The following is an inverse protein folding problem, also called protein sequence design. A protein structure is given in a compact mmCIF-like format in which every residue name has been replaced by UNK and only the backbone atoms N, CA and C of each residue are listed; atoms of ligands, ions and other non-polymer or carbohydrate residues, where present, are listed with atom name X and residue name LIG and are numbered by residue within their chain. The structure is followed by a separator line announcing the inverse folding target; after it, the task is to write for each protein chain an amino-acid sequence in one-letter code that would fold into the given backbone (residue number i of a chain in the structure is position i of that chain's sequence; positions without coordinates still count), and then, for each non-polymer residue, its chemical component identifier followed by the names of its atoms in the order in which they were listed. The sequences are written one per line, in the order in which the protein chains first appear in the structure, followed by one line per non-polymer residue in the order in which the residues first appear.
data_IF_418709444984
#
_entry.id   IF_418709444984
#
_cell.length_a   1.000
_cell.length_b   1.000
_cell.length_c   1.000
_cell.angle_alpha   90.00
_cell.angle_beta   90.00
_cell.angle_gamma   90.00
#
_symmetry.space_group_name_H-M   'P 1'
#
loop_
_entity.id
_entity.type
_entity.pdbx_description
1 polymer ?
#
# COMPACT_ATOMS: atom_id res chain seq x y z
N UNK A 1 -4.63 -8.79 31.29
CA UNK A 1 -4.05 -8.48 29.81
C UNK A 1 -5.64 -8.76 29.41
N UNK A 2 -6.30 -7.87 28.67
CA UNK A 2 -7.46 -8.06 27.95
C UNK A 2 -7.54 -9.13 27.01
N UNK A 3 -7.95 -9.91 26.83
CA UNK A 3 -8.51 -10.80 25.58
C UNK A 3 -8.48 -10.11 24.65
N UNK A 4 -7.67 -10.40 23.65
CA UNK A 4 -7.77 -9.52 22.10
C UNK A 4 -8.42 -11.08 21.31
N UNK A 5 -9.68 -11.11 21.65
CA UNK A 5 -10.40 -11.48 20.59
C UNK A 5 -11.51 -10.44 20.23
N UNK A 6 -11.08 -10.18 18.78
CA UNK A 6 -12.12 -9.50 17.82
C UNK A 6 -10.75 -8.74 16.68
N UNK A 7 -9.73 -9.71 15.89
CA UNK A 7 -10.16 -9.11 14.37
C UNK A 7 -11.47 -9.65 14.10
N UNK A 8 -11.44 -8.35 13.62
CA UNK A 8 -12.61 -8.02 13.19
C UNK A 8 -13.25 -8.75 11.18
N UNK A 9 -12.69 -10.05 11.57
CA UNK A 9 -12.62 -10.55 10.60
C UNK A 9 -14.26 -10.84 9.58
N UNK A 10 -14.15 -9.36 8.98
CA UNK A 10 -15.92 -9.50 8.34
C UNK A 10 -16.01 -10.94 7.30
N UNK A 11 -16.50 -12.06 7.78
CA UNK A 11 -16.46 -13.29 7.34
C UNK A 11 -17.29 -13.17 5.66
N UNK A 12 -17.32 -11.86 5.18
CA UNK A 12 -18.22 -11.71 3.71
C UNK A 12 -16.77 -10.91 3.43
N UNK A 13 -15.66 -10.08 3.92
CA UNK A 13 -14.48 -9.83 2.92
C UNK A 13 -13.79 -10.93 2.88
N UNK A 14 -13.25 -12.07 4.03
CA UNK A 14 -12.44 -12.84 3.13
C UNK A 14 -13.31 -13.61 2.61
N UNK A 15 -14.48 -13.63 2.26
CA UNK A 15 -15.06 -14.61 1.25
C UNK A 15 -14.87 -13.77 -0.09
N UNK A 16 -15.12 -12.69 -0.63
CA UNK A 16 -15.43 -11.81 -1.18
C UNK A 16 -13.58 -12.06 -2.17
N UNK A 17 -12.68 -11.77 -0.96
CA UNK A 17 -11.27 -11.96 -1.26
C UNK A 17 -10.82 -12.89 -1.78
N UNK A 18 -11.44 -14.46 -1.22
CA UNK A 18 -11.31 -15.76 -1.67
C UNK A 18 -11.38 -15.64 -3.27
N UNK A 19 -12.72 -15.35 -3.49
CA UNK A 19 -13.60 -15.65 -4.71
C UNK A 19 -12.60 -14.64 -6.19
N UNK A 20 -12.46 -13.88 -5.57
CA UNK A 20 -11.37 -12.87 -6.84
C UNK A 20 -10.54 -13.17 -6.98
N UNK A 21 -9.70 -14.51 -6.37
CA UNK A 21 -8.23 -14.59 -6.22
C UNK A 21 -7.48 -13.46 -6.02
N UNK A 22 -5.81 -14.22 -6.56
CA UNK A 22 -4.96 -12.75 -6.59
C UNK A 22 -5.10 -11.94 -8.11
N UNK A 23 -4.81 -10.95 -7.59
CA UNK A 23 -4.40 -9.80 -9.05
C UNK A 23 -5.13 -8.88 -8.45
N UNK A 24 -5.59 -7.97 -9.85
CA UNK A 24 -5.74 -6.56 -9.93
C UNK A 24 -7.30 -6.25 -9.36
N UNK A 25 -8.38 -6.75 -9.81
CA UNK A 25 -9.48 -7.26 -8.98
C UNK A 25 -9.48 -7.21 -7.44
N UNK A 26 -8.46 -7.48 -6.85
CA UNK A 26 -8.87 -8.58 -5.44
C UNK A 26 -7.70 -7.38 -5.15
N UNK A 27 -6.66 -6.22 -5.31
CA UNK A 27 -6.00 -5.10 -5.26
C UNK A 27 -6.74 -3.94 -5.36
N UNK A 28 -7.68 -3.45 -6.21
CA UNK A 28 -8.91 -3.07 -5.94
C UNK A 28 -10.03 -2.76 -5.02
N UNK A 29 -10.15 -4.52 -4.66
CA UNK A 29 -11.49 -4.49 -3.60
C UNK A 29 -10.55 -4.35 -2.10
N UNK A 30 -9.88 -4.79 -1.92
CA UNK A 30 -9.22 -4.66 -0.59
C UNK A 30 -8.85 -3.01 -0.08
N UNK A 31 -8.24 -2.09 -1.06
CA UNK A 31 -7.95 -0.70 -1.46
C UNK A 31 -9.20 0.05 -0.81
N UNK A 32 -10.68 -0.50 -1.88
CA UNK A 32 -11.89 -0.25 -1.45
C UNK A 32 -12.41 -0.21 -0.38
N UNK A 33 -12.31 -1.40 0.67
CA UNK A 33 -12.72 -1.59 1.92
C UNK A 33 -11.93 -1.09 2.98
N UNK A 34 -10.44 -0.46 2.57
CA UNK A 34 -9.84 0.26 3.18
C UNK A 34 -10.51 1.92 3.37
N UNK A 35 -10.53 2.27 2.29
CA UNK A 35 -10.66 3.23 2.42
C UNK A 35 -12.00 3.56 2.92
N UNK A 36 -13.19 2.15 2.32
CA UNK A 36 -14.55 2.84 3.32
C UNK A 36 -14.70 2.74 4.66
N UNK A 37 -13.41 1.99 5.48
CA UNK A 37 -13.19 1.87 6.78
C UNK A 37 -13.00 3.50 7.59
N UNK A 38 -11.66 3.65 6.33
CA UNK A 38 -11.06 5.11 6.78
C UNK A 38 -11.85 6.48 6.57
N UNK A 39 -13.05 6.35 5.75
CA UNK A 39 -14.23 7.45 5.70
C UNK A 39 -14.56 7.31 6.84
N UNK A 40 -14.97 5.77 7.77
CA UNK A 40 -15.65 5.85 9.11
C UNK A 40 -15.08 6.33 9.85
N UNK A 41 -16.23 7.55 10.90
CA UNK A 41 -15.82 8.40 12.10
C UNK A 41 -15.07 7.19 12.98
N UNK A 42 -15.84 6.30 13.29
CA UNK A 42 -16.28 5.23 14.31
C UNK A 42 -14.81 4.03 14.18
N UNK A 43 -14.43 3.93 12.88
CA UNK A 43 -13.67 2.86 12.45
C UNK A 43 -12.13 3.10 11.32
N UNK A 44 -11.82 4.46 11.75
CA UNK A 44 -10.88 5.05 10.85
C UNK A 44 -9.25 5.16 11.79
N UNK A 45 -8.38 4.78 11.53
CA UNK A 45 -7.13 4.66 11.88
C UNK A 45 -6.25 5.61 11.53
N UNK A 46 -4.95 5.44 11.75
CA UNK A 46 -3.83 6.37 10.82
C UNK A 46 -4.04 6.60 9.66
N UNK A 47 -4.68 6.14 8.38
CA UNK A 47 -4.63 6.33 7.20
C UNK A 47 -5.91 6.75 7.12
N UNK A 48 -6.79 7.40 7.89
CA UNK A 48 -8.10 8.56 7.44
C UNK A 48 -7.31 9.82 7.04
N UNK A 49 -6.43 10.16 7.01
CA UNK A 49 -6.04 11.54 6.91
C UNK A 49 -5.23 10.92 5.00
N UNK A 50 -4.93 9.62 4.83
CA UNK A 50 -3.77 9.65 3.90
C UNK A 50 -4.80 8.75 2.68
N UNK A 51 -5.13 7.94 2.86
CA UNK A 51 -5.91 6.42 1.80
C UNK A 51 -7.07 7.74 1.27
N UNK A 52 -7.83 8.04 1.71
CA UNK A 52 -9.14 8.40 0.82
C UNK A 52 -8.58 9.88 -0.66
N UNK A 53 -7.52 10.13 -0.22
CA UNK A 53 -6.60 10.99 -1.54
C UNK A 53 -5.72 10.38 -2.30
N UNK A 54 -5.75 8.98 -1.90
CA UNK A 54 -5.41 7.53 -3.30
C UNK A 54 -6.42 7.25 -4.25
N UNK A 55 -5.74 7.08 -5.41
CA UNK A 55 -6.82 6.81 -6.14
C UNK A 55 -5.67 5.71 -7.04
N UNK A 56 -6.28 4.55 -7.22
CA UNK A 56 -5.58 3.35 -8.03
C UNK A 56 -5.98 3.56 -9.39
N UNK A 57 -4.32 3.59 -9.84
CA UNK A 57 -4.34 4.09 -11.23
C UNK A 57 -3.95 1.95 -12.67
N UNK A 58 -3.19 1.47 -11.73
CA UNK A 58 -3.19 0.49 -12.72
C UNK A 58 -2.26 -1.23 -11.86
N UNK A 59 -2.36 -2.27 -12.21
CA UNK A 59 -2.13 -3.10 -11.72
C UNK A 59 -1.59 -3.91 -12.46
N UNK A 60 -0.42 -4.66 -12.97
CA UNK A 60 0.24 -5.91 -13.76
C UNK A 60 0.41 -7.11 -13.00
N UNK A 61 0.18 -8.19 -13.24
CA UNK A 61 0.66 -8.68 -13.02
C UNK A 61 1.69 -9.41 -13.27
N UNK A 62 2.59 -10.60 -12.70
CA UNK A 62 4.00 -11.06 -12.79
C UNK A 62 3.78 -11.97 -14.00
N UNK A 63 4.66 -11.90 -14.73
CA UNK A 63 5.11 -12.74 -15.84
C UNK A 63 6.68 -13.65 -15.47
N UNK A 64 7.15 -14.10 -16.36
CA UNK A 64 8.68 -14.77 -16.34
C UNK A 64 9.59 -14.20 -16.45
N UNK A 65 9.36 -12.89 -17.18
CA UNK A 65 10.32 -11.84 -17.27
C UNK A 65 9.95 -10.39 -16.39
N UNK A 66 9.09 -10.37 -15.70
CA UNK A 66 8.89 -8.97 -15.32
C UNK A 66 7.96 -9.35 -13.31
N UNK A 67 8.42 -8.38 -13.02
CA UNK A 67 7.33 -8.10 -11.51
C UNK A 67 6.35 -7.63 -11.39
N UNK A 68 5.32 -8.06 -10.16
CA UNK A 68 4.23 -7.76 -10.20
C UNK A 68 4.25 -5.95 -9.95
N UNK A 69 3.65 -5.31 -10.53
CA UNK A 69 3.36 -3.63 -10.06
C UNK A 69 2.23 -3.54 -9.74
N UNK A 70 2.10 -2.32 -8.83
CA UNK A 70 0.75 -1.58 -8.44
C UNK A 70 1.05 -0.17 -8.49
N UNK A 71 0.50 0.91 -9.11
CA UNK A 71 0.43 1.87 -9.00
C UNK A 71 -0.76 3.01 -8.49
N UNK A 72 -0.41 3.91 -7.76
CA UNK A 72 -1.13 4.57 -7.36
C UNK A 72 -0.91 6.04 -7.79
N UNK A 73 -2.12 7.03 -7.85
CA UNK A 73 -2.16 8.11 -7.84
C UNK A 73 -2.34 8.98 -6.55
N UNK A 74 -1.71 9.95 -5.87
CA UNK A 74 -1.61 10.59 -5.04
C UNK A 74 -1.69 12.18 -5.16
N UNK A 75 -2.95 13.12 -4.34
CA UNK A 75 -3.04 14.46 -4.57
C UNK A 75 -2.57 15.30 -3.25
N UNK A 76 -1.45 15.81 -3.20
CA UNK A 76 -0.81 16.47 -1.96
C UNK A 76 -1.87 17.82 -1.66
N UNK A 77 -2.70 16.93 -0.30
CA UNK A 77 -3.30 18.66 0.59
C UNK A 77 -2.34 18.82 0.97
N UNK A 78 -2.99 20.25 1.91
CA UNK A 78 -2.13 20.88 2.75
C UNK A 78 -2.20 20.58 3.99
N UNK A 79 -2.79 19.25 4.38
CA UNK A 79 -2.57 18.60 5.86
C UNK A 79 -1.92 17.36 5.52
N UNK A 80 -1.21 17.06 4.28
CA UNK A 80 -0.30 16.32 4.21
C UNK A 80 1.22 16.57 4.15
N UNK A 81 1.46 17.91 4.03
CA UNK A 81 2.76 18.90 4.37
C UNK A 81 3.26 19.28 5.92
N UNK A 82 4.71 19.70 5.40
CA UNK A 82 5.32 20.24 7.01
C UNK A 82 5.32 21.73 6.67
N UNK A 83 6.04 22.04 7.83
CA UNK A 83 5.67 23.74 7.79
C UNK A 83 6.63 24.41 6.54
N UNK A 84 7.29 23.81 5.79
CA UNK A 84 7.52 24.38 4.20
C UNK A 84 6.77 23.95 3.14
N UNK A 85 5.61 23.45 3.20
CA UNK A 85 4.43 23.96 2.16
C UNK A 85 5.12 22.43 1.31
N UNK A 86 5.78 21.39 1.84
CA UNK A 86 6.14 19.99 1.06
C UNK A 86 5.58 18.82 1.75
N UNK A 87 5.57 17.95 0.97
CA UNK A 87 5.06 16.49 1.67
C UNK A 87 6.08 16.46 2.98
N UNK A 88 4.79 16.27 3.82
CA UNK A 88 5.93 15.68 5.48
C UNK A 88 6.07 14.76 4.88
N UNK A 89 7.38 14.16 5.63
CA UNK A 89 8.50 13.12 5.21
C UNK A 89 7.87 11.42 5.59
N UNK A 90 7.02 12.06 7.09
CA UNK A 90 5.93 10.61 7.74
C UNK A 90 4.89 10.23 6.66
N UNK A 91 4.17 11.78 6.35
CA UNK A 91 3.09 11.07 5.44
C UNK A 91 3.80 10.83 4.11
N UNK A 92 5.15 10.79 3.56
CA UNK A 92 5.63 10.00 2.33
C UNK A 92 6.07 8.99 2.40
N UNK A 93 6.50 8.50 3.59
CA UNK A 93 6.46 6.95 4.66
C UNK A 93 5.21 6.17 4.58
N UNK A 94 4.34 6.68 5.17
CA UNK A 94 3.37 5.96 5.31
C UNK A 94 2.53 5.81 3.94
N UNK A 95 2.46 6.55 2.62
CA UNK A 95 2.04 6.48 1.43
C UNK A 95 2.86 4.81 0.91
N UNK A 96 4.37 5.23 1.19
CA UNK A 96 4.94 3.92 0.81
C UNK A 96 4.59 2.66 1.29
N UNK A 97 4.49 2.68 2.66
CA UNK A 97 4.29 1.84 3.19
C UNK A 97 2.72 1.14 2.82
N UNK A 98 2.14 2.00 2.85
CA UNK A 98 0.71 1.34 2.26
C UNK A 98 1.01 0.60 0.84
N UNK A 99 0.86 1.46 0.08
CA UNK A 99 1.19 0.80 -1.58
C UNK A 99 1.86 0.03 -1.78
N UNK A 100 2.86 -0.06 -1.35
CA UNK A 100 4.05 -1.32 -1.54
C UNK A 100 3.16 -2.26 -0.93
N UNK A 101 2.43 -2.65 0.19
CA UNK A 101 1.83 -3.48 1.17
C UNK A 101 1.06 -4.01 0.24
N UNK A 102 0.27 -3.29 -0.84
CA UNK A 102 -0.97 -3.70 -1.80
C UNK A 102 -0.30 -4.30 -2.75
N UNK A 103 0.91 -4.16 -3.22
CA UNK A 103 1.42 -5.13 -4.60
C UNK A 103 1.61 -6.54 -4.04
N UNK A 104 1.64 -7.28 -3.00
CA UNK A 104 1.34 -8.67 -1.88
C UNK A 104 -0.05 -9.37 -2.68
N UNK A 105 -0.84 -8.14 -2.80
CA UNK A 105 -2.79 -8.79 -3.58
C UNK A 105 -2.52 -9.22 -4.98
N UNK A 106 -1.18 -8.84 -5.56
CA UNK A 106 -1.18 -9.54 -6.95
C UNK A 106 -0.81 -11.12 -6.76
N UNK A 107 -0.29 -11.53 -5.87
CA UNK A 107 0.03 -12.98 -5.62
C UNK A 107 -0.45 -13.80 -4.66
N UNK A 108 -0.85 -12.98 -3.53
CA UNK A 108 -1.74 -13.65 -2.25
C UNK A 108 -2.92 -14.78 -2.43
N UNK A 109 -2.84 -15.31 -1.61
CA UNK A 109 -4.01 -16.31 -1.36
C UNK A 109 -4.36 -16.92 0.25
N UNK A 110 -5.25 -17.66 0.51
CA UNK A 110 -5.42 -18.19 1.91
C UNK A 110 -4.02 -18.84 2.38
N UNK A 111 -3.60 -18.91 3.53
CA UNK A 111 -2.56 -19.11 3.96
C UNK A 111 -0.87 -18.74 3.35
N UNK A 112 -1.23 -17.81 2.71
CA UNK A 112 -0.12 -16.89 1.99
C UNK A 112 -0.02 -15.79 1.48
N UNK A 113 0.21 -14.68 2.21
CA UNK A 113 0.29 -13.23 2.38
C UNK A 113 -1.56 -12.61 2.11
N UNK A 114 -1.84 -13.36 2.63
CA UNK A 114 -3.22 -13.00 2.99
C UNK A 114 -3.81 -11.62 3.17
N UNK A 115 -2.93 -12.02 4.37
CA UNK A 115 -3.27 -10.26 4.88
C UNK A 115 -2.14 -9.51 4.73
N UNK A 116 -1.09 -9.58 3.73
CA UNK A 116 -0.20 -8.49 3.27
C UNK A 116 0.47 -8.50 4.36
N UNK A 117 0.91 -9.42 5.13
CA UNK A 117 1.75 -9.53 6.27
C UNK A 117 1.99 -8.10 6.97
N UNK A 118 3.44 -8.27 7.66
CA UNK A 118 3.64 -6.93 8.57
C UNK A 118 5.47 -6.27 8.05
N UNK A 119 5.13 -4.54 8.04
CA UNK A 119 6.73 -3.96 8.40
C UNK A 119 7.57 -5.05 9.03
N UNK A 120 8.63 -5.21 8.22
CA UNK A 120 9.97 -5.47 9.06
C UNK A 120 10.83 -4.33 8.64
N UNK A 121 11.13 -3.82 7.51
CA UNK A 121 12.15 -2.42 7.67
C UNK A 121 11.40 -1.79 6.31
N UNK A 122 11.00 -0.33 6.24
CA UNK A 122 11.00 0.25 5.45
C UNK A 122 12.02 1.46 5.27
N UNK A 123 12.63 1.68 4.40
CA UNK A 123 14.14 2.85 4.51
C UNK A 123 13.26 3.82 2.84
N UNK A 124 13.28 4.94 3.08
CA UNK A 124 12.70 6.01 2.21
C UNK A 124 13.53 6.71 2.30
N UNK A 125 14.06 6.63 0.86
CA UNK A 125 15.33 7.99 0.61
C UNK A 125 14.27 9.20 -0.39
N UNK A 126 14.04 10.38 0.31
CA UNK A 126 13.70 11.59 -0.29
C UNK A 126 14.49 12.28 -1.02
N UNK A 127 14.39 12.51 -2.14
CA UNK A 127 15.27 13.13 -3.85
C UNK A 127 15.20 14.51 -3.95
N UNK A 128 13.15 14.97 -3.54
CA UNK A 128 13.25 16.32 -3.97
C UNK A 128 11.93 16.71 -2.87
N UNK A 129 12.04 18.02 -2.82
CA UNK A 129 10.40 17.83 -2.46
C UNK A 129 9.26 17.90 -3.65
N UNK A 130 8.18 17.77 -2.42
CA UNK A 130 6.82 17.59 -2.86
C UNK A 130 5.78 18.87 -2.73
N UNK A 131 5.79 19.58 -3.77
CA UNK A 131 5.06 20.96 -2.78
C UNK A 131 3.56 20.19 -3.04
N UNK A 132 2.78 21.02 -2.23
CA UNK A 132 1.26 21.01 -1.83
C UNK A 132 0.64 21.81 -3.14
N UNK A 133 -0.53 20.60 -3.84
CA UNK A 133 -1.44 21.02 -5.16
C UNK A 133 -0.55 19.84 -6.40
N UNK A 134 0.38 19.53 -5.28
CA UNK A 134 1.43 18.20 -6.62
C UNK A 134 0.66 16.87 -6.54
N UNK A 135 0.67 16.56 -7.74
CA UNK A 135 -0.29 15.04 -8.16
C UNK A 135 1.35 14.15 -8.07
N UNK A 136 1.46 12.90 -7.29
CA UNK A 136 2.35 11.95 -8.01
C UNK A 136 1.97 10.67 -7.95
N UNK A 137 2.74 10.07 -8.53
CA UNK A 137 2.65 8.60 -8.93
C UNK A 137 3.37 7.62 -8.07
N UNK A 138 3.08 6.69 -7.22
CA UNK A 138 3.58 5.76 -6.71
C UNK A 138 3.24 4.32 -7.27
N UNK A 139 4.62 3.86 -7.91
CA UNK A 139 4.17 2.54 -8.24
C UNK A 139 5.45 1.31 -7.25
N UNK A 140 4.59 0.53 -7.28
CA UNK A 140 5.30 -0.51 -6.26
C UNK A 140 5.46 -1.59 -7.11
N UNK A 141 6.89 -2.51 -6.46
CA UNK A 141 7.43 -3.47 -7.39
C UNK A 141 7.74 -4.66 -6.88
N UNK A 142 7.08 -5.73 -7.14
CA UNK A 142 7.16 -6.92 -5.90
C UNK A 142 8.34 -7.46 -6.57
N UNK A 143 9.53 -7.33 -5.84
CA UNK A 143 11.16 -7.67 -6.45
C UNK A 143 11.37 -9.78 -6.03
N UNK A 144 10.59 -9.71 -4.67
CA UNK A 144 11.00 -11.22 -4.01
C UNK A 144 9.86 -11.56 -3.12
N UNK A 145 9.00 -12.53 -3.12
CA UNK A 145 8.09 -12.99 -1.93
C UNK A 145 8.53 -14.47 -2.32
N UNK A 146 8.56 -14.80 -0.87
CA UNK A 146 9.12 -15.99 -0.33
C UNK A 146 7.67 -16.61 0.64
N UNK A 147 7.68 -17.72 1.39
CA UNK A 147 6.56 -17.88 2.07
C UNK A 147 6.59 -17.09 3.45
N UNK A 148 7.96 -16.64 3.93
CA UNK A 148 7.82 -15.96 5.19
C UNK A 148 8.49 -14.41 4.50
N UNK A 149 9.33 -14.02 3.99
CA UNK A 149 9.60 -12.85 3.15
C UNK A 149 9.19 -12.42 2.06
N UNK A 150 8.93 -10.97 2.32
CA UNK A 150 8.97 -10.32 0.74
C UNK A 150 9.86 -9.06 0.76
N UNK A 151 10.13 -8.33 -0.69
CA UNK A 151 11.08 -7.52 -0.68
C UNK A 151 10.20 -6.24 -2.26
N UNK A 152 10.05 -5.34 -1.52
CA UNK A 152 9.17 -4.59 -2.80
C UNK A 152 9.96 -3.52 -2.89
N UNK A 153 10.05 -2.80 -3.75
CA UNK A 153 10.76 -1.16 -4.03
C UNK A 153 9.48 -0.58 -4.36
N UNK A 154 9.56 0.94 -4.19
CA UNK A 154 8.52 1.58 -4.24
C UNK A 154 9.56 3.02 -5.18
N UNK A 155 9.00 3.67 -5.70
CA UNK A 155 9.30 4.91 -6.41
C UNK A 155 8.00 6.01 -6.67
N UNK A 156 8.81 6.94 -6.69
CA UNK A 156 7.15 8.17 -6.00
C UNK A 156 8.04 9.06 -7.17
N UNK A 157 7.00 9.71 -8.38
CA UNK A 157 7.20 10.55 -9.69
C UNK A 157 6.08 11.79 -9.21
N UNK A 158 6.74 12.95 -9.94
CA UNK A 158 5.46 13.99 -10.15
C UNK A 158 4.85 13.54 -11.37
N UNK A 159 3.66 13.21 -11.45
CA UNK A 159 2.34 13.01 -12.39
C UNK A 159 2.62 13.59 -13.50
N UNK A 160 3.20 15.03 -13.74
CA UNK A 160 3.26 16.28 -14.94
C UNK A 160 4.72 16.00 -15.31
N UNK A 161 5.69 15.71 -14.91
CA UNK A 161 7.00 15.54 -15.26
C UNK A 161 7.41 14.45 -15.49
N UNK A 162 7.14 12.95 -14.39
CA UNK A 162 7.96 11.98 -14.36
C UNK A 162 8.95 12.15 -13.92
N UNK A 163 9.58 13.31 -12.51
CA UNK A 163 10.54 13.08 -12.28
C UNK A 163 10.49 12.57 -10.95
N UNK A 164 11.85 11.83 -10.75
CA UNK A 164 11.51 10.90 -9.46
C UNK A 164 12.06 11.66 -8.08
N UNK A 165 10.84 11.34 -7.20
CA UNK A 165 10.69 12.54 -6.18
C UNK A 165 11.29 11.61 -4.84
N UNK A 166 11.16 10.29 -4.72
CA UNK A 166 11.39 9.64 -3.49
C UNK A 166 11.36 8.15 -4.14
N UNK A 167 12.32 7.04 -3.31
CA UNK A 167 12.21 6.26 -3.41
C UNK A 167 11.98 4.88 -2.31
N UNK A 168 11.86 3.98 -1.98
CA UNK A 168 11.99 3.17 -1.25
C UNK A 168 12.22 1.79 -1.10
N UNK A 169 12.75 0.72 -0.22
CA UNK A 169 12.74 -0.30 0.11
C UNK A 169 12.09 -1.21 1.20
N UNK A 170 11.09 -2.20 0.87
CA UNK A 170 10.34 -2.28 1.95
C UNK A 170 10.24 -3.88 2.25
N UNK A 171 10.62 -4.35 3.23
CA UNK A 171 10.86 -5.56 3.64
C UNK A 171 9.81 -6.07 4.60
N UNK A 172 8.71 -7.17 3.95
CA UNK A 172 7.78 -7.62 4.83
C UNK A 172 8.27 -8.95 5.23
N UNK A 173 7.42 -9.46 6.68
CA UNK A 173 7.12 -10.76 7.26
C UNK A 173 5.70 -10.97 6.88
N UNK A 174 5.57 -12.52 6.66
CA UNK A 174 4.09 -12.89 6.83
C UNK A 174 3.90 -13.44 7.62
N UNK A 175 2.54 -12.93 8.40
CA UNK A 175 1.94 -13.45 9.64
C UNK A 175 1.11 -14.67 9.47
N UNK A 176 0.57 -14.72 8.14
CA UNK A 176 -0.62 -15.56 8.01
C UNK A 176 -0.35 -17.05 9.00
N UNK A 177 -0.84 -17.70 9.57
CA UNK A 177 -0.91 -18.88 10.04
C UNK A 177 -1.37 -19.97 9.08
N UNK A 178 -0.21 -20.70 8.99
CA UNK A 178 -0.08 -22.17 8.60
C UNK A 178 -1.92 -23.16 8.90
N UNK A 179 -2.73 -22.69 7.80
CA UNK A 179 -3.47 -23.18 8.05
C UNK A 179 -3.65 -25.05 7.46
#
# INVERSE_FOLDING_TARGET
MPDNEETDNHPDLVKILVDLGPGEARVKESVRQIMARETDPEMRTWLAGIVPYLSFVSATPPTKDKHATVTFRFHVQQQHTNGLGNLHGGCNSTLFDFCTSTVLGMVNKPGYWFWLGVSRSLNVTYLRPVPVGESVLIESELMQVGQRLAHIKGRMRSEKTGVLLATCEHDKVNTDTKM
#
